data_IF_784662703570
#
_entry.id   IF_784662703570
#
_cell.length_a   1.000
_cell.length_b   1.000
_cell.length_c   1.000
_cell.angle_alpha   90.00
_cell.angle_beta   90.00
_cell.angle_gamma   90.00
#
_symmetry.space_group_name_H-M   'P 1'
#
loop_
_entity.id
_entity.type
_entity.pdbx_description
1 polymer ?
#
# COMPACT_ATOMS: atom_id res chain seq x y z
N UNK A 1 2.13 -12.29 -0.66
CA UNK A 1 1.42 -12.16 -1.78
C UNK A 1 1.29 -11.21 -3.12
N UNK A 2 0.20 -10.87 -3.60
CA UNK A 2 0.26 -10.37 -4.82
C UNK A 2 -0.59 -9.08 -4.63
N UNK A 3 -0.39 -7.97 -5.44
CA UNK A 3 -1.29 -6.93 -5.43
C UNK A 3 -2.70 -7.22 -4.98
N UNK A 4 -3.45 -7.47 -5.93
CA UNK A 4 -4.70 -7.85 -5.87
C UNK A 4 -5.15 -8.73 -4.30
N UNK A 5 -4.37 -9.35 -3.73
CA UNK A 5 -4.65 -10.04 -2.45
C UNK A 5 -4.28 -9.01 -1.03
N UNK A 6 -3.51 -8.48 -1.78
CA UNK A 6 -2.89 -6.96 -0.34
C UNK A 6 -3.96 -6.19 -0.91
N UNK A 7 -4.88 -5.66 -2.05
CA UNK A 7 -6.16 -5.00 -1.92
C UNK A 7 -7.24 -5.08 -1.53
N UNK A 8 -6.95 -6.67 -1.33
CA UNK A 8 -8.42 -7.53 -0.69
C UNK A 8 -8.35 -7.69 1.06
N UNK A 9 -6.75 -8.07 1.29
CA UNK A 9 -6.46 -8.12 2.87
C UNK A 9 -6.42 -6.26 3.59
N UNK A 10 -6.34 -5.28 2.54
CA UNK A 10 -6.45 -4.40 3.56
C UNK A 10 -7.67 -3.06 3.23
N UNK A 11 -8.46 -3.37 2.15
CA UNK A 11 -9.37 -3.08 1.57
C UNK A 11 -9.66 -1.66 1.07
N UNK A 12 -7.87 -2.20 0.14
CA UNK A 12 -7.93 -0.65 -0.49
C UNK A 12 -7.57 -0.91 -1.88
N UNK A 13 -8.00 -0.30 -2.98
CA UNK A 13 -8.31 -0.35 -4.16
C UNK A 13 -6.94 -0.76 -4.54
N UNK A 14 -6.43 -1.58 -5.39
CA UNK A 14 -5.20 -1.56 -6.37
C UNK A 14 -4.44 -0.45 -6.63
N UNK A 15 -5.62 1.01 -7.50
CA UNK A 15 -4.93 1.76 -7.58
C UNK A 15 -4.80 2.83 -6.34
N UNK A 16 -5.12 2.76 -5.60
CA UNK A 16 -5.05 3.66 -4.64
C UNK A 16 -3.59 2.96 -3.76
N UNK A 17 -3.03 1.51 -3.91
CA UNK A 17 -2.11 0.86 -3.44
C UNK A 17 -0.75 1.58 -4.21
N UNK A 18 -1.11 2.07 -5.37
CA UNK A 18 0.17 2.36 -6.88
C UNK A 18 -0.07 3.48 -6.42
N UNK A 19 -0.97 4.02 -6.07
CA UNK A 19 -0.49 5.83 -5.77
C UNK A 19 0.32 5.92 -4.53
N UNK A 20 -0.22 5.10 -3.55
CA UNK A 20 0.97 5.03 -2.67
C UNK A 20 2.52 5.25 -2.67
N UNK A 21 2.55 3.80 -3.44
CA UNK A 21 3.85 3.46 -3.83
C UNK A 21 4.38 5.03 -4.72
N UNK A 22 3.96 5.08 -5.76
CA UNK A 22 3.99 6.12 -6.69
C UNK A 22 5.14 7.53 -5.87
N UNK A 23 3.82 7.94 -4.44
CA UNK A 23 4.58 9.14 -3.65
C UNK A 23 5.16 8.71 -2.37
N UNK A 24 5.71 7.45 -2.77
CA UNK A 24 6.94 7.28 -1.38
C UNK A 24 6.43 6.64 -0.58
N UNK A 25 5.16 6.50 -0.11
CA UNK A 25 4.70 6.50 0.96
C UNK A 25 4.48 5.34 2.09
N UNK A 26 5.12 3.94 0.85
CA UNK A 26 4.79 2.93 0.91
C UNK A 26 6.30 2.15 0.08
N UNK A 27 6.99 1.04 1.06
CA UNK A 27 7.75 0.73 -0.07
C UNK A 27 7.47 -0.74 -1.42
N UNK A 28 8.29 -0.58 -2.07
CA UNK A 28 7.99 -1.88 -3.16
C UNK A 28 7.88 -2.71 -2.91
N UNK A 29 6.89 -3.25 -3.99
CA UNK A 29 7.05 -4.75 -3.20
C UNK A 29 8.41 -5.77 -3.83
N UNK A 30 8.43 -7.05 -3.64
CA UNK A 30 9.74 -7.73 -4.14
C UNK A 30 9.82 -7.94 -5.25
N UNK A 31 10.48 -8.27 -6.09
CA UNK A 31 10.17 -9.13 -7.45
C UNK A 31 10.91 -10.19 -7.08
N UNK A 32 10.32 -11.55 -7.60
CA UNK A 32 10.27 -12.87 -7.38
C UNK A 32 10.55 -13.28 -8.89
N UNK A 33 10.06 -12.76 -9.66
CA UNK A 33 10.70 -12.84 -10.71
C UNK A 33 10.35 -11.71 -11.57
N UNK A 34 10.77 -11.90 -13.39
CA UNK A 34 10.68 -10.37 -13.97
C UNK A 34 9.15 -9.57 -13.93
N UNK A 35 8.35 -10.65 -14.12
CA UNK A 35 7.32 -10.65 -14.37
C UNK A 35 6.08 -9.90 -12.71
N UNK A 36 6.33 -10.84 -11.90
CA UNK A 36 5.63 -10.71 -10.28
C UNK A 36 6.41 -10.25 -9.15
N UNK A 37 5.77 -9.37 -8.55
CA UNK A 37 6.22 -8.85 -7.34
C UNK A 37 5.11 -9.10 -6.12
N UNK A 38 5.57 -9.58 -5.39
CA UNK A 38 5.21 -10.10 -4.05
C UNK A 38 5.17 -8.88 -2.76
N UNK A 39 4.15 -9.05 -2.07
CA UNK A 39 3.85 -8.26 -0.82
C UNK A 39 3.59 -8.73 0.44
N UNK A 40 4.16 -7.90 1.10
CA UNK A 40 4.05 -9.26 2.97
C UNK A 40 3.72 -8.58 3.76
N UNK A 41 3.88 -9.12 5.29
CA UNK A 41 2.84 -7.81 6.52
C UNK A 41 3.72 -7.10 6.85
N UNK A 42 5.03 -6.31 5.68
CA UNK A 42 5.39 -5.01 6.70
C UNK A 42 4.45 -3.82 5.17
N UNK A 43 3.95 -4.51 3.85
CA UNK A 43 2.95 -3.54 3.19
C UNK A 43 1.79 -3.66 3.80
N UNK A 44 1.24 -4.88 4.31
CA UNK A 44 -0.04 -4.63 4.94
C UNK A 44 -0.10 -3.48 6.53
N UNK A 45 0.94 -3.59 7.15
CA UNK A 45 0.93 -2.80 8.36
C UNK A 45 1.04 -1.29 8.05
N UNK A 46 1.60 -0.94 6.64
CA UNK A 46 2.10 -0.02 6.28
C UNK A 46 0.99 0.85 5.35
N UNK A 47 0.34 0.17 5.04
CA UNK A 47 -1.13 0.29 4.43
C UNK A 47 -1.91 1.02 5.58
N UNK A 48 -2.22 -0.03 6.24
CA UNK A 48 -3.50 0.39 7.67
C UNK A 48 -2.63 1.36 8.10
N UNK A 49 -1.26 1.97 8.05
CA UNK A 49 -0.76 3.25 8.62
C UNK A 49 -1.22 4.52 8.32
N UNK A 50 -1.21 4.25 7.03
CA UNK A 50 -1.36 5.45 5.98
C UNK A 50 -3.04 5.73 5.91
N UNK A 51 -3.75 4.46 5.74
CA UNK A 51 -5.50 4.80 6.27
C UNK A 51 -5.98 5.54 7.69
N UNK A 52 -5.17 5.10 8.74
CA UNK A 52 -5.03 5.40 10.16
C UNK A 52 -5.12 6.56 10.11
N UNK A 53 -3.73 7.34 9.53
CA UNK A 53 -3.45 8.96 9.41
C UNK A 53 -4.64 9.51 8.40
N UNK A 54 -5.03 8.75 7.44
CA UNK A 54 -5.99 9.50 6.61
C UNK A 54 -7.15 9.70 7.53
N UNK A 55 -7.88 9.18 7.79
CA UNK A 55 -9.06 9.25 8.48
C UNK A 55 -9.09 9.40 9.80
N UNK A 56 -8.11 9.11 10.98
CA UNK A 56 -8.37 9.86 12.22
C UNK A 56 -7.32 11.76 12.29
N UNK A 57 -6.84 11.64 11.23
CA UNK A 57 -6.08 13.03 11.28
C UNK A 57 -6.76 13.34 10.53
N UNK A 58 -7.63 13.60 9.33
CA UNK A 58 -8.20 14.10 8.02
C UNK A 58 -7.24 14.60 7.67
N UNK A 59 -6.09 14.14 7.11
CA UNK A 59 -5.04 14.57 6.53
C UNK A 59 -4.94 14.19 5.07
N UNK A 60 -4.80 14.84 4.02
CA UNK A 60 -4.18 14.54 2.56
C UNK A 60 -2.93 13.60 2.71
N UNK A 61 -2.89 12.75 1.27
CA UNK A 61 -1.85 11.65 1.32
C UNK A 61 -0.42 13.18 1.00
N UNK A 62 -0.95 14.25 0.24
CA UNK A 62 0.13 15.19 0.08
C UNK A 62 0.63 16.13 1.48
N UNK A 63 0.12 15.58 2.61
CA UNK A 63 0.55 16.28 4.02
C UNK A 63 1.30 15.03 4.81
N UNK A 64 1.13 13.84 4.30
CA UNK A 64 1.63 12.94 4.97
C UNK A 64 2.84 12.41 4.68
#
# INVERSE_FOLDING_TARGET
MRIGELSRVTDVPVATIKYYQREGLMPAGEHTSPNQVSYGEAHVSRIRLIRALVQVADLSIATI
#
